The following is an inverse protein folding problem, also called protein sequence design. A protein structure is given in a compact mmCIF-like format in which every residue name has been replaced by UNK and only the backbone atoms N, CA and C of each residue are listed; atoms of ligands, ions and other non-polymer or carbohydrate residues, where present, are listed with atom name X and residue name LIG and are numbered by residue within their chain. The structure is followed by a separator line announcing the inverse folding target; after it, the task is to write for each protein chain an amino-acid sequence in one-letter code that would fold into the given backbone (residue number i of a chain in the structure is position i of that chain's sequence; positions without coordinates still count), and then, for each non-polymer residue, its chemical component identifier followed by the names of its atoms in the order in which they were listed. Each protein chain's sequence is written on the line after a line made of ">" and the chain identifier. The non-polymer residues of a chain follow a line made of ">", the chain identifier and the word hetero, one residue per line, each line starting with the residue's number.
data_IF_569608334959
#
_entry.id   IF_569608334959
#
_cell.length_a   1.000
_cell.length_b   1.000
_cell.length_c   1.000
_cell.angle_alpha   90.00
_cell.angle_beta   90.00
_cell.angle_gamma   90.00
#
_symmetry.space_group_name_H-M   'P 1'
#
loop_
_entity.id
_entity.type
_entity.pdbx_description
1 polymer ?
#
# COMPACT_ATOMS: atom_id res chain seq x y z
N UNK A 1 -39.15 9.46 29.63
CA UNK A 1 -38.58 9.26 28.23
C UNK A 1 -38.27 10.64 27.54
N UNK A 2 -36.91 10.39 26.95
CA UNK A 2 -36.91 11.98 26.67
C UNK A 2 -35.16 12.03 26.15
N UNK A 3 -34.78 10.88 25.40
CA UNK A 3 -33.17 10.36 25.26
C UNK A 3 -33.23 11.18 23.74
N UNK A 4 -33.67 11.91 22.99
CA UNK A 4 -33.61 12.04 21.61
C UNK A 4 -33.73 13.46 21.16
N UNK A 5 -33.28 14.12 22.04
CA UNK A 5 -32.95 15.40 21.01
C UNK A 5 -32.12 16.68 21.29
N UNK A 6 -30.82 16.07 22.26
CA UNK A 6 -29.65 16.54 21.91
C UNK A 6 -28.14 16.61 21.76
N UNK A 7 -28.45 15.35 20.80
CA UNK A 7 -27.64 14.53 19.97
C UNK A 7 -26.80 15.24 18.12
N UNK A 8 -27.36 16.37 17.79
CA UNK A 8 -27.15 16.89 17.04
C UNK A 8 -26.97 19.03 17.12
N UNK A 9 -26.30 19.20 17.86
CA UNK A 9 -25.55 20.37 17.87
C UNK A 9 -24.21 21.20 17.79
N UNK A 10 -23.65 19.62 18.30
CA UNK A 10 -22.12 19.83 18.43
C UNK A 10 -21.28 19.59 16.80
N UNK A 11 -22.38 18.74 15.77
CA UNK A 11 -21.71 18.43 14.71
C UNK A 11 -21.89 20.31 13.68
N UNK A 12 -22.16 21.52 14.24
CA UNK A 12 -21.62 22.33 13.28
C UNK A 12 -20.92 23.93 14.11
N UNK A 13 -19.81 23.20 14.43
CA UNK A 13 -18.96 24.55 14.00
C UNK A 13 -18.32 24.25 12.81
N UNK A 14 -18.04 25.64 12.41
CA UNK A 14 -17.37 25.65 10.33
C UNK A 14 -15.71 25.14 10.65
N UNK A 15 -15.58 24.79 11.83
CA UNK A 15 -13.93 23.91 12.11
C UNK A 15 -13.82 22.96 12.22
N UNK A 16 -14.53 21.94 12.54
CA UNK A 16 -14.91 20.67 12.55
C UNK A 16 -15.16 19.70 11.17
N UNK A 17 -15.80 20.70 10.24
CA UNK A 17 -16.09 20.16 8.87
C UNK A 17 -14.80 20.39 7.72
N UNK A 18 -13.98 21.54 8.44
CA UNK A 18 -12.81 21.50 7.50
C UNK A 18 -12.16 20.29 7.47
N UNK A 19 -12.18 20.25 8.96
CA UNK A 19 -11.04 19.26 9.79
C UNK A 19 -11.21 17.71 9.69
N UNK A 20 -12.80 17.40 9.28
CA UNK A 20 -12.74 16.25 8.68
C UNK A 20 -12.73 16.14 6.57
N UNK A 21 -12.93 17.45 6.35
CA UNK A 21 -12.90 17.26 4.87
C UNK A 21 -11.47 17.03 4.72
N UNK A 22 -10.16 17.88 5.12
CA UNK A 22 -8.99 17.66 5.33
C UNK A 22 -8.13 16.14 5.90
N UNK A 23 -8.76 15.46 6.96
CA UNK A 23 -8.80 14.10 7.21
C UNK A 23 -9.23 13.36 5.84
N UNK A 24 -10.39 13.34 5.80
CA UNK A 24 -10.75 12.53 4.52
C UNK A 24 -9.78 12.48 3.11
N UNK A 25 -9.47 13.48 2.49
CA UNK A 25 -8.25 14.03 1.63
C UNK A 25 -7.15 13.16 2.06
N UNK A 26 -6.34 13.21 3.30
CA UNK A 26 -5.74 12.71 4.13
C UNK A 26 -5.66 10.80 3.93
N UNK A 27 -6.60 10.43 4.00
CA UNK A 27 -6.98 9.15 4.09
C UNK A 27 -7.00 8.75 2.95
N UNK A 28 -8.05 9.33 1.87
CA UNK A 28 -7.57 8.92 0.68
C UNK A 28 -6.56 8.78 0.17
N UNK A 29 -5.53 9.40 0.12
CA UNK A 29 -3.98 9.60 -0.36
C UNK A 29 -2.99 8.74 0.68
N UNK A 30 -3.80 8.07 1.66
CA UNK A 30 -3.00 7.54 2.23
C UNK A 30 -3.27 5.91 1.88
N UNK A 31 -4.57 5.39 1.49
CA UNK A 31 -5.06 4.31 1.00
C UNK A 31 -4.60 4.39 -0.42
N UNK A 32 -4.38 5.47 -1.44
CA UNK A 32 -3.85 4.93 -2.89
C UNK A 32 -1.81 4.43 -2.64
N UNK A 33 -1.69 5.42 -1.35
CA UNK A 33 -0.45 5.21 -1.19
C UNK A 33 -0.07 3.65 -0.66
N UNK A 34 -1.19 2.90 0.34
CA UNK A 34 -1.57 1.47 0.66
C UNK A 34 -1.09 0.41 -0.15
N UNK A 35 -2.22 1.36 -1.70
CA UNK A 35 -2.51 0.53 -2.77
C UNK A 35 -1.61 0.27 -4.08
N UNK A 36 -0.29 1.12 -3.81
CA UNK A 36 0.46 1.01 -4.57
C UNK A 36 1.98 0.88 -3.48
N UNK A 37 2.16 0.92 -2.47
CA UNK A 37 2.80 0.18 -2.15
C UNK A 37 3.40 -1.04 -1.90
N UNK A 38 4.31 -1.42 -2.96
CA UNK A 38 4.67 -2.93 -2.65
C UNK A 38 4.59 -3.39 -1.57
N UNK A 39 3.32 -4.59 -1.26
CA UNK A 39 3.79 -5.71 0.03
C UNK A 39 5.05 -5.78 0.35
N UNK A 40 5.69 -5.24 1.47
CA UNK A 40 6.68 -4.95 1.87
C UNK A 40 6.57 -6.95 2.82
N UNK A 41 7.37 -7.51 2.39
CA UNK A 41 7.65 -9.00 2.80
C UNK A 41 8.59 -8.75 3.89
N UNK A 42 7.99 -8.74 5.21
CA UNK A 42 9.30 -8.60 6.18
C UNK A 42 9.64 -7.53 6.10
N UNK A 43 9.83 -6.40 5.24
CA UNK A 43 9.99 -5.07 5.57
C UNK A 43 11.03 -5.10 4.20
N UNK A 44 11.32 -5.96 3.13
CA UNK A 44 11.86 -5.69 2.03
C UNK A 44 10.87 -6.02 1.03
N UNK A 45 11.52 -5.29 -0.33
CA UNK A 45 10.97 -4.97 -1.49
C UNK A 45 10.70 -6.43 -2.49
N UNK A 46 10.20 -7.07 -2.74
CA UNK A 46 10.56 -8.13 -3.56
C UNK A 46 10.47 -8.07 -4.97
N UNK A 47 10.56 -8.18 -6.03
CA UNK A 47 10.89 -7.84 -7.77
C UNK A 47 10.09 -9.05 -7.93
N UNK A 48 9.35 -8.86 -8.84
CA UNK A 48 8.47 -9.73 -9.91
C UNK A 48 9.40 -11.00 -10.62
N UNK A 49 9.24 -12.18 -10.71
CA UNK A 49 9.86 -12.73 -12.09
C UNK A 49 10.51 -11.91 -13.03
N UNK A 50 8.72 -11.17 -13.51
CA UNK A 50 9.02 -10.38 -14.99
C UNK A 50 9.79 -9.27 -14.81
N UNK A 51 9.48 -8.32 -13.45
CA UNK A 51 10.45 -6.92 -13.20
C UNK A 51 12.02 -7.52 -13.45
N UNK A 52 12.37 -8.58 -12.63
CA UNK A 52 14.22 -8.73 -12.53
C UNK A 52 14.48 -9.35 -14.00
N UNK A 53 13.24 -9.94 -14.84
CA UNK A 53 13.79 -9.84 -16.32
C UNK A 53 14.17 -8.76 -16.85
N UNK A 54 13.01 -7.68 -16.77
CA UNK A 54 13.11 -6.62 -17.60
C UNK A 54 14.41 -5.89 -17.10
N UNK A 55 14.59 -5.92 -15.68
CA UNK A 55 15.91 -4.98 -15.30
C UNK A 55 17.32 -5.21 -15.58
N UNK A 56 17.59 -6.81 -15.38
CA UNK A 56 18.71 -7.07 -15.98
C UNK A 56 18.57 -7.92 -17.05
N UNK A 57 18.02 -7.36 -18.20
CA UNK A 57 17.44 -8.18 -19.58
C UNK A 57 17.89 -9.86 -20.03
N UNK A 58 17.54 -10.33 -19.47
CA UNK A 58 17.41 -11.64 -18.82
C UNK A 58 16.36 -12.50 -19.48
N UNK A 59 16.72 -13.63 -20.22
CA UNK A 59 15.84 -14.52 -20.59
C UNK A 59 14.71 -14.68 -18.95
N UNK A 60 13.85 -15.80 -18.79
CA UNK A 60 13.19 -16.30 -17.97
C UNK A 60 13.91 -17.71 -17.36
N UNK A 61 14.87 -18.56 -18.59
CA UNK A 61 15.60 -19.33 -18.39
C UNK A 61 16.86 -18.99 -17.41
N UNK A 62 17.33 -17.92 -17.72
CA UNK A 62 18.68 -17.54 -17.69
C UNK A 62 18.59 -16.88 -16.10
N UNK A 63 17.30 -16.07 -16.07
CA UNK A 63 16.48 -15.90 -14.48
C UNK A 63 16.84 -17.70 -13.71
N UNK A 64 16.31 -18.38 -14.46
CA UNK A 64 16.19 -19.64 -13.35
C UNK A 64 17.73 -20.22 -12.86
N UNK A 65 18.01 -20.09 -14.05
CA UNK A 65 19.57 -20.65 -14.11
C UNK A 65 20.53 -20.14 -13.00
N UNK A 66 20.18 -18.52 -12.81
CA UNK A 66 20.84 -18.17 -11.44
C UNK A 66 20.04 -18.10 -10.37
N UNK A 67 18.72 -18.45 -10.39
CA UNK A 67 18.10 -19.11 -9.01
C UNK A 67 19.08 -20.15 -8.49
N UNK A 68 18.86 -21.67 -9.65
CA UNK A 68 19.70 -22.66 -9.09
C UNK A 68 21.24 -22.73 -8.73
N UNK A 69 22.13 -21.93 -9.16
CA UNK A 69 23.09 -21.20 -9.23
C UNK A 69 23.42 -20.47 -7.60
N UNK A 70 22.44 -20.08 -7.38
CA UNK A 70 22.07 -19.54 -5.79
C UNK A 70 22.88 -18.14 -5.87
N UNK A 71 22.69 -17.26 -7.21
CA UNK A 71 22.92 -16.43 -7.44
C UNK A 71 21.97 -15.00 -7.00
N UNK A 72 20.95 -15.75 -7.39
CA UNK A 72 20.00 -14.61 -7.71
C UNK A 72 18.92 -14.91 -6.20
N UNK A 73 18.69 -14.72 -5.09
CA UNK A 73 17.74 -15.36 -3.95
C UNK A 73 16.30 -15.30 -4.57
N UNK A 74 15.72 -16.20 -3.90
CA UNK A 74 13.90 -16.34 -4.39
C UNK A 74 13.16 -16.66 -3.60
N UNK A 75 12.37 -16.20 -3.11
CA UNK A 75 10.98 -16.75 -2.06
C UNK A 75 9.75 -17.20 -2.87
N UNK A 76 9.61 -18.29 -2.67
CA UNK A 76 8.70 -19.36 -3.27
C UNK A 76 7.15 -18.89 -2.18
N UNK A 77 6.41 -18.30 -1.87
CA UNK A 77 5.23 -17.83 -0.97
C UNK A 77 4.10 -19.10 -1.54
#
# INVERSE_FOLDING_TARGET
>A
MNYDRERNRYTARPSNAVFAQLMEGTLKKLECYCSTARPMLGGEVYLTGEEVCSLLRLSTRTLQDYRDSGTIAYCKI
#
